data_IF_303562033186
#
_entry.id   IF_303562033186
#
_cell.length_a   1.000
_cell.length_b   1.000
_cell.length_c   1.000
_cell.angle_alpha   90.00
_cell.angle_beta   90.00
_cell.angle_gamma   90.00
#
_symmetry.space_group_name_H-M   'P 1'
#
loop_
_entity.id
_entity.type
_entity.pdbx_description
1 polymer ?
#
# COMPACT_ATOMS: atom_id res chain seq x y z
N UNK A 1 -16.71 26.51 -20.52
CA UNK A 1 -15.04 25.64 -20.17
C UNK A 1 -15.07 26.00 -19.07
N UNK A 2 -15.30 25.22 -18.18
CA UNK A 2 -14.39 25.77 -16.66
C UNK A 2 -12.81 26.08 -17.11
N UNK A 3 -12.21 27.27 -16.60
CA UNK A 3 -11.07 27.41 -17.13
C UNK A 3 -10.04 26.50 -16.22
N UNK A 4 -8.85 26.81 -15.91
CA UNK A 4 -8.21 25.96 -15.29
C UNK A 4 -7.80 26.43 -13.90
N UNK A 5 -7.41 27.48 -14.10
CA UNK A 5 -7.98 28.19 -12.84
C UNK A 5 -8.97 27.62 -11.64
N UNK A 6 -10.24 27.29 -12.28
CA UNK A 6 -11.27 26.37 -11.24
C UNK A 6 -10.42 25.62 -10.97
N UNK A 7 -9.80 24.71 -11.92
CA UNK A 7 -9.04 23.38 -10.80
C UNK A 7 -8.03 23.67 -10.13
N UNK A 8 -7.33 25.21 -9.90
CA UNK A 8 -6.30 25.90 -9.26
C UNK A 8 -7.04 26.10 -7.96
N UNK A 9 -8.32 26.33 -8.16
CA UNK A 9 -8.93 27.02 -6.85
C UNK A 9 -9.76 25.42 -5.90
N UNK A 10 -10.19 24.39 -6.85
CA UNK A 10 -10.39 23.59 -6.11
C UNK A 10 -9.48 22.97 -5.14
N UNK A 11 -7.70 22.44 -6.22
CA UNK A 11 -6.63 22.10 -5.52
C UNK A 11 -6.32 22.68 -4.18
N UNK A 12 -6.52 24.21 -4.18
CA UNK A 12 -6.11 24.87 -2.84
C UNK A 12 -7.23 24.64 -1.79
N UNK A 13 -8.58 24.67 -2.29
CA UNK A 13 -9.39 24.11 -1.02
C UNK A 13 -9.65 23.13 -0.45
N UNK A 14 -8.80 21.63 -1.57
CA UNK A 14 -8.91 20.63 -0.82
C UNK A 14 -7.57 20.25 0.32
N UNK A 15 -6.86 21.15 -0.46
CA UNK A 15 -5.36 21.02 0.71
C UNK A 15 -5.57 21.49 1.60
N UNK A 16 -6.34 22.68 1.87
CA UNK A 16 -7.01 23.40 2.88
C UNK A 16 -7.78 22.69 3.91
N UNK A 17 -8.34 21.72 3.07
CA UNK A 17 -9.61 21.03 3.84
C UNK A 17 -8.63 19.58 4.98
N UNK A 18 -7.81 19.30 4.07
CA UNK A 18 -6.66 18.04 4.58
C UNK A 18 -6.40 19.06 5.98
N UNK A 19 -5.47 20.12 6.13
CA UNK A 19 -5.17 20.66 6.54
C UNK A 19 -5.79 20.94 8.06
N UNK A 20 -7.10 21.78 7.63
CA UNK A 20 -8.23 21.69 8.80
C UNK A 20 -8.83 20.16 9.51
N UNK A 21 -8.42 19.08 8.66
CA UNK A 21 -8.89 17.98 9.09
C UNK A 21 -7.52 17.69 9.86
N UNK A 22 -6.13 17.88 9.94
CA UNK A 22 -5.18 17.61 9.96
C UNK A 22 -5.22 16.75 11.91
N UNK A 23 -5.42 17.81 12.51
CA UNK A 23 -5.36 17.47 14.39
C UNK A 23 -6.22 15.91 14.64
N UNK A 24 -7.84 16.36 14.14
CA UNK A 24 -8.66 15.27 14.40
C UNK A 24 -8.15 13.77 13.67
N UNK A 25 -7.23 14.36 12.14
CA UNK A 25 -6.67 12.82 11.52
C UNK A 25 -5.32 12.16 12.76
N UNK A 26 -4.56 13.49 12.97
CA UNK A 26 -3.26 13.12 13.90
C UNK A 26 -3.58 12.33 15.01
N UNK A 27 -5.42 12.84 15.95
CA UNK A 27 -5.44 12.04 17.13
C UNK A 27 -6.18 10.85 16.75
N UNK A 28 -7.14 10.44 15.66
CA UNK A 28 -7.04 9.31 15.63
C UNK A 28 -6.02 8.22 15.14
N UNK A 29 -4.88 8.45 14.39
CA UNK A 29 -3.69 8.02 14.39
C UNK A 29 -3.40 7.65 15.87
N UNK A 30 -3.32 8.43 16.86
CA UNK A 30 -2.62 8.34 18.17
C UNK A 30 -3.62 7.37 18.89
N UNK A 31 -4.89 7.67 18.82
CA UNK A 31 -5.97 6.98 19.43
C UNK A 31 -5.59 5.08 19.04
N UNK A 32 -5.35 4.84 17.76
CA UNK A 32 -5.65 3.76 16.95
C UNK A 32 -3.84 3.12 17.77
N UNK A 33 -2.62 3.93 17.30
CA UNK A 33 -1.58 3.29 18.14
C UNK A 33 -1.50 2.95 19.57
N UNK A 34 -2.28 3.94 20.78
CA UNK A 34 -2.63 3.91 22.69
C UNK A 34 -3.36 2.48 21.89
N UNK A 35 -4.30 2.22 21.01
CA UNK A 35 -5.47 0.69 21.53
C UNK A 35 -4.19 -0.58 21.25
N UNK A 36 -3.03 -0.17 20.96
CA UNK A 36 -2.24 -1.50 20.08
C UNK A 36 -1.72 -2.15 21.45
N UNK A 37 -2.00 -3.72 21.53
CA UNK A 37 -1.78 -4.26 22.57
C UNK A 37 -0.18 -4.67 23.11
N UNK A 38 0.47 -5.06 22.25
CA UNK A 38 1.73 -5.20 22.64
C UNK A 38 2.87 -3.79 22.16
N UNK A 39 3.16 -3.38 22.80
CA UNK A 39 4.06 -1.56 22.65
C UNK A 39 5.41 -1.69 23.76
N UNK A 40 6.33 -0.98 23.17
CA UNK A 40 7.13 -0.28 24.15
C UNK A 40 8.23 -1.65 23.32
N UNK A 41 9.60 -1.86 24.31
CA UNK A 41 10.44 -2.56 24.16
C UNK A 41 10.83 -4.23 23.95
N UNK A 42 9.77 -5.01 25.03
CA UNK A 42 9.86 -5.94 24.91
C UNK A 42 8.43 -6.58 23.72
N UNK A 43 7.57 -5.61 23.13
CA UNK A 43 6.35 -6.02 22.15
C UNK A 43 6.55 -7.09 21.30
N UNK A 44 7.96 -7.56 20.39
CA UNK A 44 7.43 -8.26 19.86
C UNK A 44 8.39 -10.04 20.85
N UNK A 45 8.89 -10.15 21.54
CA UNK A 45 8.33 -10.94 22.29
C UNK A 45 7.13 -11.59 23.33
N UNK A 46 6.68 -10.45 23.91
CA UNK A 46 5.21 -10.51 24.34
C UNK A 46 4.07 -11.27 23.42
N UNK A 47 4.36 -10.39 21.89
CA UNK A 47 3.47 -10.88 20.92
C UNK A 47 3.56 -12.79 20.30
N UNK A 48 4.70 -12.41 20.36
CA UNK A 48 5.17 -14.34 19.98
C UNK A 48 4.79 -15.16 21.42
N UNK A 49 4.70 -14.88 21.80
CA UNK A 49 4.64 -15.45 23.56
C UNK A 49 2.88 -15.53 23.44
N UNK A 50 2.59 -14.74 23.24
CA UNK A 50 0.67 -14.69 23.26
C UNK A 50 0.26 -15.06 22.63
N UNK A 51 0.97 -15.43 21.27
CA UNK A 51 0.52 -16.09 19.63
C UNK A 51 0.87 -17.57 19.53
N UNK A 52 2.13 -17.72 20.39
CA UNK A 52 2.53 -19.35 20.59
C UNK A 52 1.56 -20.07 21.56
N UNK A 53 0.91 -19.38 22.86
CA UNK A 53 0.28 -19.73 23.53
C UNK A 53 -1.07 -20.45 23.99
N UNK A 54 -1.41 -20.88 22.55
CA UNK A 54 -2.80 -21.88 21.58
C UNK A 54 -1.92 -23.10 21.45
N UNK A 55 -2.70 -23.68 22.18
CA UNK A 55 -2.51 -25.44 22.62
C UNK A 55 -2.32 -25.89 20.92
N UNK A 56 -1.28 -26.71 20.89
CA UNK A 56 -0.81 -27.19 19.57
C UNK A 56 -1.80 -28.49 19.33
N UNK A 57 -2.68 -28.99 20.06
CA UNK A 57 -3.21 -29.83 20.15
C UNK A 57 -4.89 -29.18 18.85
N UNK A 58 -5.21 -27.97 19.63
CA UNK A 58 -6.34 -27.41 19.25
C UNK A 58 -6.95 -26.27 18.82
N UNK A 59 -4.84 -25.50 17.96
CA UNK A 59 -5.34 -24.70 17.53
C UNK A 59 -6.10 -24.90 16.07
N UNK A 60 -6.64 -24.24 15.67
CA UNK A 60 -7.49 -24.06 14.74
C UNK A 60 -6.97 -23.02 13.76
N UNK A 61 -5.25 -23.28 13.19
CA UNK A 61 -4.70 -22.43 12.92
C UNK A 61 -5.18 -21.69 11.13
N UNK A 62 -6.52 -22.10 10.95
CA UNK A 62 -6.76 -21.70 9.85
C UNK A 62 -7.67 -20.10 10.11
N UNK A 63 -7.74 -20.33 11.12
CA UNK A 63 -8.45 -18.74 12.12
C UNK A 63 -7.62 -18.07 12.06
N UNK A 64 -7.87 -16.71 11.34
CA UNK A 64 -7.09 -15.50 11.37
C UNK A 64 -6.67 -15.65 12.80
N UNK A 65 -5.32 -14.43 13.21
CA UNK A 65 -4.94 -13.97 14.54
C UNK A 65 -5.56 -12.81 14.56
N UNK A 66 -6.80 -12.45 15.49
CA UNK A 66 -7.68 -11.71 15.50
C UNK A 66 -7.42 -10.27 15.95
N UNK A 67 -6.05 -10.20 16.87
CA UNK A 67 -4.91 -8.67 17.23
C UNK A 67 -4.18 -8.43 15.49
N UNK A 68 -3.94 -9.37 14.85
CA UNK A 68 -3.28 -9.16 13.81
C UNK A 68 -4.22 -8.47 12.58
N UNK A 69 -5.32 -9.31 12.35
CA UNK A 69 -5.85 -9.21 11.69
C UNK A 69 -7.02 -7.62 11.67
N UNK A 70 -7.37 -7.71 13.02
CA UNK A 70 -7.92 -5.72 13.13
C UNK A 70 -6.88 -4.84 13.61
N UNK A 71 -5.60 -5.25 14.09
CA UNK A 71 -4.50 -4.28 13.27
C UNK A 71 -4.38 -4.01 11.80
N UNK A 72 -4.36 -4.74 10.50
CA UNK A 72 -4.61 -5.31 9.99
C UNK A 72 -5.19 -4.30 9.03
N UNK A 73 -6.79 -4.34 9.48
CA UNK A 73 -7.47 -3.42 9.02
C UNK A 73 -7.01 -1.95 9.05
N UNK A 74 -7.25 -1.57 10.01
CA UNK A 74 -7.15 -0.17 10.47
C UNK A 74 -5.80 0.48 10.18
N UNK A 75 -4.66 -0.10 10.12
CA UNK A 75 -3.35 0.47 9.88
C UNK A 75 -3.34 0.56 8.07
N UNK A 76 -3.51 -0.47 7.06
CA UNK A 76 -3.91 -0.59 5.86
C UNK A 76 -5.04 0.73 5.42
N UNK A 77 -5.99 0.50 5.82
CA UNK A 77 -7.13 1.85 5.48
C UNK A 77 -6.20 3.10 5.87
N UNK A 78 -5.83 3.57 7.11
CA UNK A 78 -5.11 4.69 7.47
C UNK A 78 -4.00 5.07 6.41
N UNK A 79 -2.51 4.20 6.13
CA UNK A 79 -1.97 4.18 4.96
C UNK A 79 -2.51 4.85 3.83
N UNK A 80 -3.35 3.96 3.32
CA UNK A 80 -4.19 4.56 2.09
C UNK A 80 -4.73 5.73 1.47
N UNK A 81 -5.74 5.77 2.91
CA UNK A 81 -6.26 7.60 3.72
C UNK A 81 -5.35 8.47 3.71
N UNK A 82 -3.57 8.30 3.98
CA UNK A 82 -2.93 9.25 3.99
C UNK A 82 -1.89 9.18 2.66
N UNK A 83 -2.00 8.49 2.03
CA UNK A 83 -1.01 8.39 0.60
C UNK A 83 -2.45 8.99 -0.49
N UNK A 84 -3.59 8.94 0.20
CA UNK A 84 -4.67 9.69 -1.14
C UNK A 84 -4.91 11.19 -0.84
N UNK A 85 -4.37 11.34 0.70
CA UNK A 85 -4.44 13.29 1.04
C UNK A 85 -2.63 13.41 0.56
N UNK A 86 -2.01 12.47 0.67
CA UNK A 86 -0.63 13.19 -0.24
C UNK A 86 -0.57 13.37 -1.46
N UNK A 87 -1.71 12.37 -2.36
CA UNK A 87 -1.81 12.97 -4.03
C UNK A 87 -2.31 14.26 -3.73
N UNK A 88 -3.69 14.67 -3.21
CA UNK A 88 -4.21 15.91 -3.05
C UNK A 88 -2.69 16.60 -2.92
N UNK A 89 -2.30 16.53 -2.04
CA UNK A 89 -1.37 18.07 -1.97
C UNK A 89 -0.25 17.97 -2.84
N UNK A 90 0.14 16.91 -3.28
CA UNK A 90 1.14 17.07 -5.12
C UNK A 90 0.11 17.55 -5.82
N UNK A 91 -0.57 17.64 -6.20
CA UNK A 91 -1.83 18.21 -7.12
C UNK A 91 -1.91 19.43 -6.95
N UNK A 92 -1.76 19.78 -5.47
CA UNK A 92 -2.17 21.14 -5.24
C UNK A 92 -0.84 21.96 -5.34
N UNK A 93 0.34 21.45 -5.15
CA UNK A 93 1.60 22.42 -5.56
C UNK A 93 1.90 21.91 -6.80
N UNK A 94 1.45 20.89 -8.26
CA UNK A 94 1.86 20.59 -8.97
C UNK A 94 0.98 21.71 -9.99
N UNK A 95 0.08 21.93 -9.45
CA UNK A 95 -0.72 23.23 -9.76
C UNK A 95 -0.77 24.43 -9.84
N UNK A 96 0.28 24.95 -8.93
CA UNK A 96 0.61 25.99 -8.34
C UNK A 96 2.36 26.33 -8.54
N UNK A 97 2.50 25.49 -9.17
CA UNK A 97 3.85 25.68 -9.76
C UNK A 97 4.03 26.61 -10.90
N UNK A 98 4.53 28.07 -11.25
CA UNK A 98 4.85 28.61 -12.26
C UNK A 98 5.54 28.23 -13.28
N UNK A 99 4.66 27.82 -14.17
CA UNK A 99 5.93 27.60 -15.47
C UNK A 99 6.82 27.70 -15.78
N UNK A 100 7.67 27.41 -15.67
CA UNK A 100 9.15 27.41 -15.92
C UNK A 100 9.59 27.69 -17.93
N UNK A 101 9.72 28.58 -18.07
CA UNK A 101 10.18 28.48 -19.80
C UNK A 101 11.23 27.42 -20.08
N UNK A 102 10.92 26.51 -20.77
CA UNK A 102 11.46 25.15 -21.12
C UNK A 102 13.15 25.36 -21.65
N UNK A 103 13.50 27.04 -20.98
CA UNK A 103 14.87 26.78 -20.09
C UNK A 103 15.56 26.89 -19.24
N UNK A 104 14.75 26.11 -18.31
CA UNK A 104 15.01 25.51 -16.64
C UNK A 104 14.90 24.75 -16.38
N UNK A 105 13.97 23.56 -17.25
CA UNK A 105 14.11 22.28 -16.71
C UNK A 105 15.41 21.71 -16.78
N UNK A 106 16.76 22.27 -16.88
CA UNK A 106 17.99 21.78 -16.84
C UNK A 106 18.17 20.27 -15.31
N UNK A 107 17.39 20.02 -15.09
CA UNK A 107 18.06 18.51 -14.25
C UNK A 107 16.66 17.72 -14.19
N UNK A 108 16.62 16.60 -15.50
CA UNK A 108 17.06 15.47 -15.02
C UNK A 108 17.05 14.74 -16.28
N UNK A 109 18.16 14.86 -16.85
CA UNK A 109 18.42 13.54 -17.86
C UNK A 109 20.28 14.20 -18.14
N UNK A 110 20.87 13.30 -18.51
CA UNK A 110 22.26 13.35 -18.17
C UNK A 110 23.24 14.03 -19.29
N UNK A 111 24.61 14.44 -18.72
CA UNK A 111 25.69 14.79 -19.44
C UNK A 111 25.84 15.41 -20.57
N UNK A 112 26.98 16.22 -20.66
CA UNK A 112 27.42 17.00 -21.82
C UNK A 112 26.64 18.51 -22.20
N UNK A 113 27.08 19.73 -21.49
CA UNK A 113 27.46 20.78 -22.10
C UNK A 113 27.05 21.79 -21.57
N UNK A 114 27.94 22.96 -21.12
CA UNK A 114 27.50 24.20 -20.86
C UNK A 114 27.24 25.50 -21.08
N UNK A 115 25.87 25.21 -21.21
CA UNK A 115 24.67 26.32 -21.67
C UNK A 115 24.01 27.01 -20.38
N UNK A 116 24.59 27.95 -20.17
CA UNK A 116 23.75 29.24 -19.23
C UNK A 116 22.72 29.80 -19.56
N UNK A 117 21.67 28.85 -19.37
CA UNK A 117 19.98 29.10 -19.93
C UNK A 117 20.04 30.30 -18.69
N UNK A 118 18.97 31.37 -19.09
CA UNK A 118 18.71 32.31 -18.48
C UNK A 118 17.58 32.05 -17.25
N UNK A 119 17.90 31.51 -16.14
CA UNK A 119 17.20 32.12 -14.79
C UNK A 119 16.42 33.38 -14.75
N UNK A 120 15.06 33.63 -14.84
CA UNK A 120 14.68 34.40 -14.77
C UNK A 120 15.14 35.54 -13.37
N UNK A 121 15.88 36.13 -13.63
CA UNK A 121 17.22 36.50 -12.36
C UNK A 121 16.21 37.51 -11.31
N UNK A 122 15.22 37.11 -10.27
CA UNK A 122 14.76 37.11 -9.28
C UNK A 122 13.54 36.40 -8.72
N UNK A 123 13.02 36.76 -7.38
CA UNK A 123 11.65 36.19 -6.53
C UNK A 123 11.70 34.78 -7.09
N UNK A 124 12.67 33.96 -6.80
CA UNK A 124 12.35 32.23 -6.69
C UNK A 124 12.69 31.77 -5.48
N UNK A 125 11.89 32.03 -4.45
CA UNK A 125 12.41 31.20 -3.19
C UNK A 125 10.97 30.49 -3.22
N UNK A 126 10.18 31.16 -3.18
CA UNK A 126 8.61 30.55 -3.15
C UNK A 126 8.41 29.51 -4.18
N UNK A 127 9.28 29.17 -4.89
CA UNK A 127 9.22 28.29 -6.29
C UNK A 127 10.40 27.13 -5.55
N UNK A 128 11.06 27.17 -4.70
CA UNK A 128 12.12 26.17 -4.15
C UNK A 128 11.61 25.88 -3.04
N UNK A 129 10.49 26.39 -2.28
CA UNK A 129 9.76 25.68 -0.73
C UNK A 129 8.92 25.08 -1.83
N UNK A 130 8.07 25.35 -2.75
CA UNK A 130 7.34 24.05 -3.39
C UNK A 130 7.96 22.73 -3.92
N UNK A 131 9.41 23.16 -4.36
CA UNK A 131 10.14 22.04 -4.74
C UNK A 131 10.65 21.10 -3.55
N UNK A 132 10.77 21.69 -2.40
CA UNK A 132 11.04 20.88 -1.30
C UNK A 132 9.77 20.33 -0.66
N UNK A 133 8.86 21.09 -0.91
CA UNK A 133 7.60 19.74 0.00
C UNK A 133 7.15 19.01 -1.14
N UNK A 134 7.02 19.56 -2.17
CA UNK A 134 6.97 18.45 -3.16
C UNK A 134 7.37 16.72 -2.83
N UNK A 135 9.43 17.51 -3.20
CA UNK A 135 9.94 16.14 -2.41
C UNK A 135 9.83 15.35 -1.21
N UNK A 136 9.71 16.14 -0.07
CA UNK A 136 8.98 15.67 0.92
C UNK A 136 7.57 14.63 0.91
N UNK A 137 6.73 15.00 0.15
CA UNK A 137 5.30 14.66 -0.32
C UNK A 137 5.76 13.47 -1.07
N UNK A 138 6.34 13.62 -2.41
CA UNK A 138 6.87 12.59 -2.97
C UNK A 138 7.46 10.90 -1.59
N UNK A 139 8.75 11.67 -0.96
CA UNK A 139 8.97 10.88 -0.11
C UNK A 139 8.32 9.86 0.76
N UNK A 140 7.22 10.42 1.80
CA UNK A 140 6.28 10.09 2.44
C UNK A 140 5.57 9.38 1.69
N UNK A 141 5.46 9.43 0.61
CA UNK A 141 3.78 8.75 0.14
C UNK A 141 4.82 7.40 -0.67
N UNK A 142 5.99 7.23 -1.24
CA UNK A 142 6.57 6.20 -1.67
C UNK A 142 6.92 5.62 -0.29
N UNK A 143 7.00 5.82 0.99
CA UNK A 143 7.47 4.93 1.98
C UNK A 143 6.21 4.51 2.26
N UNK A 144 4.84 4.81 2.73
CA UNK A 144 3.00 4.25 2.63
C UNK A 144 2.79 3.55 1.89
N UNK A 145 3.21 3.84 0.47
CA UNK A 145 2.77 2.62 -0.83
C UNK A 145 3.67 1.34 -0.39
N UNK A 146 5.17 1.50 0.24
CA UNK A 146 5.77 0.11 0.07
C UNK A 146 5.46 -0.34 1.53
N UNK A 147 4.81 0.33 2.61
CA UNK A 147 4.41 -0.57 3.48
C UNK A 147 2.74 -1.23 3.30
N UNK A 148 2.00 -0.64 2.12
CA UNK A 148 0.91 -1.02 1.92
C UNK A 148 1.32 -2.50 0.99
N UNK A 149 2.42 -2.22 0.30
CA UNK A 149 3.23 -3.49 -0.62
C UNK A 149 3.37 -4.96 0.12
N UNK A 150 4.08 -4.62 1.39
CA UNK A 150 4.65 -5.36 2.03
C UNK A 150 4.23 -6.09 2.89
N UNK A 151 2.86 -5.47 3.88
CA UNK A 151 1.94 -5.69 4.39
C UNK A 151 1.08 -6.58 3.42
N UNK A 152 0.74 -6.89 2.32
CA UNK A 152 -0.38 -7.06 1.86
C UNK A 152 0.14 -8.77 1.38
N UNK A 153 1.83 -8.67 1.35
CA UNK A 153 2.23 -10.33 1.34
C UNK A 153 1.80 -11.24 2.27
N UNK A 154 1.32 -10.77 3.96
CA UNK A 154 1.27 -11.37 4.75
C UNK A 154 0.11 -12.29 4.74
N UNK A 155 -0.88 -12.88 4.40
CA UNK A 155 -1.68 -13.43 4.09
C UNK A 155 -1.22 -14.95 3.10
N UNK A 156 -0.81 -14.23 2.27
CA UNK A 156 0.26 -15.38 0.95
C UNK A 156 1.16 -16.11 1.89
N UNK A 157 1.90 -15.26 2.85
CA UNK A 157 2.86 -15.99 3.83
C UNK A 157 2.50 -17.08 5.12
N UNK A 158 1.29 -16.70 5.18
CA UNK A 158 0.71 -17.56 6.44
C UNK A 158 0.02 -18.23 5.76
N UNK A 159 -0.94 -18.34 4.60
CA UNK A 159 -1.12 -19.92 3.46
C UNK A 159 -0.05 -20.81 3.88
N UNK A 160 0.96 -20.37 3.15
CA UNK A 160 2.56 -21.28 2.85
C UNK A 160 2.99 -22.12 4.50
N UNK A 161 2.55 -20.76 5.31
CA UNK A 161 2.83 -21.50 6.80
C UNK A 161 1.99 -22.25 7.12
N UNK A 162 0.31 -22.56 6.90
CA UNK A 162 -0.40 -22.92 7.27
C UNK A 162 -0.06 -24.67 6.31
N UNK A 163 0.06 -24.39 5.13
CA UNK A 163 0.30 -25.79 4.31
C UNK A 163 0.84 -26.84 4.96
N UNK A 164 1.90 -26.61 5.24
CA UNK A 164 3.51 -27.17 6.18
C UNK A 164 2.67 -28.32 7.39
N UNK A 165 1.45 -27.96 8.06
CA UNK A 165 0.94 -28.32 9.13
C UNK A 165 0.49 -29.42 8.57
N UNK A 166 0.83 -30.74 8.97
CA UNK A 166 0.63 -32.17 8.67
C UNK A 166 -0.58 -32.86 8.73
N UNK A 167 -0.98 -32.08 10.91
CA UNK A 167 -2.31 -32.90 10.77
C UNK A 167 -3.18 -32.30 10.70
N UNK A 168 -3.34 -31.38 9.32
CA UNK A 168 -4.48 -30.54 9.28
C UNK A 168 -5.13 -31.39 7.78
N UNK A 169 -6.81 -31.61 8.04
CA UNK A 169 -7.20 -32.48 6.91
C UNK A 169 -6.67 -31.67 5.69
N UNK A 170 -6.20 -32.52 4.51
CA UNK A 170 -5.83 -32.59 3.12
C UNK A 170 -7.05 -32.83 2.23
N UNK A 171 -7.57 -32.28 1.68
CA UNK A 171 -8.55 -31.92 0.74
C UNK A 171 -7.60 -32.17 -0.26
N UNK A 172 -7.37 -33.82 -1.00
CA UNK A 172 -6.63 -34.25 -1.94
C UNK A 172 -7.85 -34.47 -2.96
N UNK A 173 -8.39 -33.61 -4.34
CA UNK A 173 -8.91 -34.20 -5.39
C UNK A 173 -8.21 -34.99 -6.49
N UNK A 174 -8.52 -36.38 -6.45
CA UNK A 174 -8.23 -37.51 -7.48
C UNK A 174 -8.48 -37.54 -8.69
N UNK A 175 -8.45 -36.81 -9.59
CA UNK A 175 -9.34 -37.50 -11.14
C UNK A 175 -9.34 -39.45 -11.26
N UNK A 176 -9.52 -39.96 -10.95
CA UNK A 176 -9.44 -41.43 -11.81
C UNK A 176 -9.91 -41.58 -13.49
N UNK A 177 -9.45 -41.11 -13.87
CA UNK A 177 -9.82 -41.80 -15.49
C UNK A 177 -9.49 -43.00 -15.43
N UNK A 178 -10.92 -44.12 -15.96
CA UNK A 178 -10.91 -45.11 -16.49
C UNK A 178 -11.78 -45.55 -17.87
N UNK A 179 -10.76 -46.33 -18.47
CA UNK A 179 -10.99 -46.77 -19.77
C UNK A 179 -11.21 -47.96 -19.52
N UNK A 180 -12.25 -48.35 -20.05
CA UNK A 180 -12.71 -49.91 -20.11
C UNK A 180 -12.86 -50.08 -21.90
N UNK A 181 -12.15 -50.94 -22.48
CA UNK A 181 -12.46 -51.95 -23.81
C UNK A 181 -12.70 -52.80 -23.90
N UNK A 182 -14.04 -52.92 -24.60
CA UNK A 182 -15.25 -53.67 -24.67
C UNK A 182 -14.66 -54.43 -26.06
N UNK A 183 -14.33 -55.47 -26.25
CA UNK A 183 -14.29 -56.23 -27.83
C UNK A 183 -15.87 -57.57 -27.66
N UNK A 184 -16.77 -57.46 -28.82
CA UNK A 184 -17.48 -57.91 -29.25
C UNK A 184 -17.37 -58.55 -30.42
N UNK A 185 -16.99 -60.08 -29.71
CA UNK A 185 -16.52 -61.40 -31.29
C UNK A 185 -17.80 -61.55 -31.73
N UNK A 186 -17.97 -61.74 -33.30
CA UNK A 186 -19.47 -62.63 -33.52
C UNK A 186 -21.08 -61.99 -33.71
N UNK A 187 -20.74 -60.78 -33.98
CA UNK A 187 -22.10 -59.92 -34.12
C UNK A 187 -22.21 -59.90 -35.84
N UNK A 188 -24.01 -59.85 -36.46
CA UNK A 188 -24.58 -60.25 -37.77
C UNK A 188 -23.74 -59.36 -38.51
N UNK A 189 -22.62 -58.04 -37.90
CA UNK A 189 -22.77 -56.82 -38.35
C UNK A 189 -20.82 -56.66 -38.54
N UNK A 190 -20.20 -57.89 -37.99
CA UNK A 190 -18.83 -57.49 -37.86
C UNK A 190 -18.11 -57.25 -36.51
N UNK A 191 -16.72 -57.49 -36.77
CA UNK A 191 -15.96 -56.72 -35.13
C UNK A 191 -16.41 -55.36 -34.56
N UNK A 192 -16.87 -54.96 -33.53
CA UNK A 192 -16.83 -54.06 -33.32
C UNK A 192 -16.07 -53.81 -32.33
N UNK A 193 -14.76 -52.27 -31.96
CA UNK A 193 -14.56 -52.14 -30.80
C UNK A 193 -15.03 -50.85 -29.93
N UNK A 194 -16.07 -51.21 -28.90
CA UNK A 194 -15.95 -49.83 -28.48
C UNK A 194 -15.42 -49.47 -27.01
N UNK A 195 -14.73 -48.14 -27.37
CA UNK A 195 -14.12 -47.63 -25.83
C UNK A 195 -15.17 -46.87 -25.02
N UNK A 196 -15.01 -46.57 -24.13
CA UNK A 196 -15.79 -45.97 -22.83
C UNK A 196 -14.81 -45.53 -21.82
N UNK A 197 -14.96 -43.93 -21.76
CA UNK A 197 -14.14 -43.22 -21.11
C UNK A 197 -15.23 -42.60 -20.20
N UNK A 198 -15.16 -43.27 -18.63
CA UNK A 198 -15.94 -42.60 -17.29
C UNK A 198 -14.79 -41.92 -16.39
N UNK A 199 -14.98 -40.50 -16.06
CA UNK A 199 -14.01 -39.82 -15.17
C UNK A 199 -14.94 -40.27 -14.03
N UNK A 200 -14.23 -39.94 -12.86
CA UNK A 200 -14.58 -40.23 -11.71
C UNK A 200 -13.52 -39.06 -10.82
N UNK A 201 -14.47 -38.18 -10.04
CA UNK A 201 -13.66 -37.22 -9.55
C UNK A 201 -14.13 -37.79 -7.56
N UNK A 202 -12.83 -38.21 -7.23
CA UNK A 202 -12.80 -38.66 -5.89
C UNK A 202 -12.75 -37.38 -4.95
N UNK A 203 -13.24 -36.67 -4.39
CA UNK A 203 -12.66 -35.67 -2.69
C UNK A 203 -11.88 -36.77 -1.54
N UNK A 204 -10.98 -36.86 -1.33
CA UNK A 204 -10.33 -38.13 -0.08
C UNK A 204 -10.08 -36.59 0.61
N UNK A 205 -10.54 -36.99 1.81
CA UNK A 205 -9.53 -36.13 3.11
C UNK A 205 -9.31 -37.04 3.61
N UNK A 206 -7.96 -36.95 3.66
CA UNK A 206 -6.73 -36.99 4.55
C UNK A 206 -6.40 -36.67 5.79
N UNK A 207 -6.90 -37.71 7.27
CA UNK A 207 -6.20 -37.30 8.26
C UNK A 207 -4.91 -37.87 8.94
N UNK A 208 -3.93 -37.15 9.12
CA UNK A 208 -2.69 -38.04 9.76
C UNK A 208 -3.08 -38.09 11.00
N UNK A 209 -3.23 -39.78 11.40
CA UNK A 209 -3.99 -39.72 12.82
C UNK A 209 -2.65 -39.78 14.30
N UNK A 210 -1.81 -39.49 14.34
CA UNK A 210 -0.51 -39.88 15.06
C UNK A 210 0.92 -38.86 15.00
N UNK A 211 0.65 -37.30 14.61
CA UNK A 211 1.83 -37.01 14.43
C UNK A 211 2.20 -35.85 15.87
N UNK A 212 3.07 -35.78 16.53
CA UNK A 212 3.17 -34.63 17.78
C UNK A 212 3.01 -33.91 16.72
N UNK A 213 2.25 -33.08 17.61
CA UNK A 213 2.67 -31.43 17.92
C UNK A 213 3.93 -31.09 17.21
N UNK A 214 3.69 -30.35 16.07
CA UNK A 214 5.13 -29.72 15.29
C UNK A 214 5.51 -28.73 16.29
N UNK A 215 6.26 -28.87 17.18
CA UNK A 215 6.01 -27.02 18.33
C UNK A 215 7.04 -25.94 17.61
N UNK A 216 7.61 -26.17 16.78
CA UNK A 216 8.28 -25.52 15.67
C UNK A 216 7.85 -24.65 14.97
N UNK A 217 6.36 -25.28 14.23
CA UNK A 217 5.87 -24.79 13.51
C UNK A 217 4.72 -24.14 13.59
N UNK A 218 4.53 -24.43 15.01
CA UNK A 218 3.16 -23.12 15.99
C UNK A 218 4.33 -21.90 15.92
N UNK A 219 5.54 -22.22 16.50
CA UNK A 219 6.18 -21.36 16.78
C UNK A 219 6.71 -20.64 15.53
N UNK A 220 6.57 -20.85 14.44
CA UNK A 220 6.85 -20.06 13.13
C UNK A 220 6.10 -19.68 12.74
N UNK A 221 4.53 -19.90 12.83
CA UNK A 221 3.54 -19.49 12.59
C UNK A 221 3.34 -17.66 13.34
N UNK A 222 3.67 -18.22 14.68
CA UNK A 222 3.16 -17.13 15.93
C UNK A 222 4.40 -16.18 15.72
N UNK A 223 5.43 -16.36 15.20
CA UNK A 223 6.73 -15.33 14.93
C UNK A 223 6.48 -14.96 13.34
N UNK A 224 5.55 -15.45 12.71
CA UNK A 224 5.01 -14.74 11.51
C UNK A 224 4.34 -13.30 11.81
N UNK A 225 3.04 -14.14 12.37
CA UNK A 225 1.90 -13.10 12.94
C UNK A 225 2.23 -11.78 14.08
N UNK A 226 3.71 -11.84 14.64
CA UNK A 226 4.31 -11.14 15.63
C UNK A 226 5.07 -10.31 14.87
N UNK A 227 5.84 -10.70 13.61
CA UNK A 227 6.53 -9.88 13.00
C UNK A 227 5.43 -8.95 11.98
N UNK A 228 4.41 -9.46 11.81
CA UNK A 228 3.62 -8.85 11.03
C UNK A 228 2.59 -7.92 11.54
N UNK A 229 2.39 -7.72 13.10
CA UNK A 229 1.82 -7.56 13.89
C UNK A 229 2.82 -5.84 13.91
N UNK A 230 4.13 -6.29 14.61
CA UNK A 230 5.26 -5.05 14.46
C UNK A 230 5.42 -4.16 13.33
N UNK A 231 5.08 -5.05 12.17
CA UNK A 231 5.56 -3.97 10.53
C UNK A 231 4.59 -3.37 10.67
N UNK A 232 2.96 -3.78 11.14
CA UNK A 232 2.05 -2.95 11.23
C UNK A 232 2.40 -1.52 12.18
N UNK A 233 2.03 -1.54 13.08
CA UNK A 233 2.55 -0.57 14.44
C UNK A 233 3.50 0.04 13.67
N UNK A 234 5.09 -0.26 13.32
CA UNK A 234 5.75 0.46 12.78
C UNK A 234 5.46 1.40 11.46
N UNK A 235 5.10 0.82 11.14
CA UNK A 235 3.87 1.40 9.62
C UNK A 235 3.17 2.75 10.00
N UNK A 236 2.35 2.13 10.88
CA UNK A 236 1.20 3.53 11.62
C UNK A 236 2.29 4.54 12.32
N UNK A 237 3.38 4.11 13.34
CA UNK A 237 4.24 5.20 13.88
C UNK A 237 4.61 5.66 12.36
N UNK A 238 5.48 5.62 11.77
CA UNK A 238 6.42 6.33 10.67
C UNK A 238 5.19 6.85 9.74
N UNK A 239 3.88 6.22 9.79
CA UNK A 239 2.76 7.68 9.15
C UNK A 239 2.37 8.63 9.63
N UNK A 240 2.10 8.32 11.01
CA UNK A 240 1.61 9.28 12.01
C UNK A 240 2.85 10.30 12.11
N UNK A 241 3.89 10.21 12.08
CA UNK A 241 4.75 11.17 12.21
C UNK A 241 5.86 11.61 10.82
N UNK A 242 5.51 11.09 9.63
CA UNK A 242 5.32 12.10 8.42
C UNK A 242 3.99 12.67 8.27
N UNK A 243 2.67 12.85 8.14
CA UNK A 243 2.05 13.16 8.46
C UNK A 243 2.47 14.39 9.49
N UNK A 244 2.59 14.66 10.39
CA UNK A 244 2.76 15.55 11.66
C UNK A 244 3.59 17.01 11.02
N UNK A 245 4.56 15.99 10.05
CA UNK A 245 5.58 17.34 9.21
C UNK A 245 5.56 17.39 8.56
N UNK A 246 4.22 17.00 7.42
CA UNK A 246 3.66 17.26 6.23
C UNK A 246 2.66 18.43 6.39
N UNK A 247 2.08 17.92 7.37
CA UNK A 247 1.07 19.04 7.51
C UNK A 247 1.76 20.30 8.53
N UNK A 248 2.67 20.37 9.88
CA UNK A 248 3.51 21.52 9.87
C UNK A 248 4.34 22.40 8.69
N UNK A 249 4.74 21.82 7.86
CA UNK A 249 5.22 22.32 6.75
C UNK A 249 4.28 22.54 5.63
N UNK A 250 2.95 22.36 6.03
CA UNK A 250 1.89 22.75 4.38
C UNK A 250 1.40 24.13 5.36
N UNK A 251 1.17 24.32 6.76
CA UNK A 251 0.63 25.39 7.53
C UNK A 251 1.64 26.40 7.96
N UNK A 252 3.14 26.28 7.83
CA UNK A 252 4.03 27.40 7.74
C UNK A 252 4.33 28.26 6.73
N UNK A 253 4.07 27.24 5.55
CA UNK A 253 4.59 27.40 4.27
C UNK A 253 3.04 27.43 3.08
N UNK A 254 2.24 27.95 3.67
CA UNK A 254 0.67 28.14 3.17
C UNK A 254 0.74 29.16 1.74
N UNK A 255 0.90 30.14 2.18
CA UNK A 255 0.99 31.51 1.21
C UNK A 255 2.38 31.37 -0.06
N UNK A 256 3.36 30.82 0.94
CA UNK A 256 4.58 30.52 -0.15
C UNK A 256 4.04 29.09 -1.51
N UNK A 257 3.36 28.41 -1.16
CA UNK A 257 2.51 27.07 -1.43
C UNK A 257 1.68 27.31 -3.02
N UNK A 258 0.64 28.28 -1.94
CA UNK A 258 -0.11 29.09 -2.77
C UNK A 258 0.19 30.04 -4.14
N UNK A 259 1.08 31.07 -3.44
CA UNK A 259 1.39 32.17 -4.33
C UNK A 259 2.88 32.46 -4.38
N UNK A 260 3.52 31.33 -5.14
CA UNK A 260 5.29 31.40 -5.00
C UNK A 260 5.96 32.23 -5.15
N UNK A 261 5.49 32.92 -6.26
CA UNK A 261 5.89 34.90 -6.79
C UNK A 261 5.46 35.82 -5.91
N UNK A 262 4.12 35.75 -4.92
CA UNK A 262 3.50 36.67 -4.27
C UNK A 262 2.52 37.52 -5.25
N UNK A 263 1.69 37.94 -4.38
CA UNK A 263 0.57 38.83 -5.17
C UNK A 263 0.47 39.57 -5.81
N UNK A 264 0.19 39.27 -7.56
CA UNK A 264 0.94 40.76 -8.33
C UNK A 264 1.65 40.16 -9.34
N UNK A 265 1.84 38.53 -9.66
CA UNK A 265 2.54 38.26 -10.47
C UNK A 265 1.51 37.57 -11.47
N UNK A 266 0.53 38.46 -11.52
CA UNK A 266 -0.50 37.81 -12.31
C UNK A 266 -0.80 37.98 -13.88
N UNK A 267 -0.02 36.87 -14.55
CA UNK A 267 0.24 37.25 -16.10
C UNK A 267 0.07 35.63 -16.74
N UNK A 268 -0.19 34.95 -16.43
CA UNK A 268 -0.85 34.12 -17.80
C UNK A 268 -1.25 34.44 -18.57
N UNK A 269 -0.73 34.92 -20.08
CA UNK A 269 -1.92 35.43 -20.63
C UNK A 269 -2.44 36.53 -21.01
N UNK A 270 -2.13 37.99 -20.72
CA UNK A 270 -3.03 39.05 -21.37
C UNK A 270 -1.97 39.99 -21.73
N UNK A 271 -0.78 39.59 -22.69
CA UNK A 271 0.20 40.97 -23.22
C UNK A 271 0.30 41.23 -24.62
N UNK A 272 -0.77 40.74 -25.30
CA UNK A 272 -0.94 40.90 -26.76
C UNK A 272 -1.30 41.94 -26.75
N UNK A 273 -0.61 42.76 -26.35
CA UNK A 273 -0.77 44.66 -27.16
C UNK A 273 0.67 45.20 -27.71
N UNK A 274 0.88 44.85 -28.88
CA UNK A 274 1.55 45.92 -29.47
C UNK A 274 1.75 47.57 -29.04
N UNK A 275 2.60 46.91 -28.46
CA UNK A 275 3.39 48.96 -28.68
C UNK A 275 3.83 48.79 -29.83
N UNK A 276 3.02 49.87 -30.66
CA UNK A 276 3.52 50.76 -31.44
C UNK A 276 3.86 52.12 -31.06
N UNK A 277 4.96 52.12 -31.11
CA UNK A 277 5.59 53.69 -31.34
C UNK A 277 6.80 53.75 -32.49
#
# INVERSE_FOLDING_TARGET
>A
MSSFDSYRKQSAADAKAILDNGVPTLEALASALASMPYTGPDALGAAETAFASVDVFTVDVNKPNAVVDSTYTTVRNSLASAAENIRVLERFVGLHVPQMEVSDLGLIHASTQPLVANVLDGNNFGVTVQMMFAKLLKDERDKLEKSLTDTSKYYASRADAIDKFTHLPKISTTETKSSSQSNATGGKDGDENKTSTSTATEEKIARSDHGEANLHRVKALAALDAQMYMDLVAALQSMRNGYIVILDNLEKNWTKLEEPRGKGYGGYGSGGRSMAF
#
